data_IF_660484489451
#
_entry.id   IF_660484489451
#
_cell.length_a   1.000
_cell.length_b   1.000
_cell.length_c   1.000
_cell.angle_alpha   90.00
_cell.angle_beta   90.00
_cell.angle_gamma   90.00
#
_symmetry.space_group_name_H-M   'P 1'
#
loop_
_entity.id
_entity.type
_entity.pdbx_description
1 polymer ?
#
# COMPACT_ATOMS: atom_id res chain seq x y z
N UNK A 1 -5.82 5.94 5.93
CA UNK A 1 -6.45 5.50 5.00
C UNK A 1 -5.75 4.18 4.47
N UNK A 2 -5.99 3.12 3.73
CA UNK A 2 -5.21 1.81 3.70
C UNK A 2 -4.78 1.53 2.43
N UNK A 3 -3.62 1.84 1.88
CA UNK A 3 -2.48 1.80 1.04
C UNK A 3 -2.40 -0.01 0.26
N UNK A 4 -3.48 -0.64 0.11
CA UNK A 4 -3.66 -1.92 -0.09
C UNK A 4 -4.71 -2.31 -1.80
N UNK A 5 -4.37 -3.13 -2.43
CA UNK A 5 -5.49 -3.58 -3.68
C UNK A 5 -5.16 -2.35 -4.92
N UNK A 6 -3.88 -2.58 -5.07
CA UNK A 6 -4.02 -1.08 -6.45
C UNK A 6 -4.82 -2.05 -7.53
N UNK A 7 -4.84 -3.44 -7.62
CA UNK A 7 -5.45 -4.44 -9.14
C UNK A 7 -7.21 -3.90 -8.73
N UNK A 8 -8.01 -3.25 -7.71
CA UNK A 8 -8.72 -2.91 -7.70
C UNK A 8 -9.58 -2.08 -8.56
N UNK A 9 -8.68 -1.11 -8.84
CA UNK A 9 -9.23 0.17 -9.58
C UNK A 9 -8.05 0.84 -10.40
N UNK A 10 -7.15 -0.12 -10.56
CA UNK A 10 -6.39 0.77 -11.60
C UNK A 10 -6.55 0.25 -12.89
N UNK A 11 -6.14 1.33 -13.26
CA UNK A 11 -6.90 1.56 -14.83
C UNK A 11 -5.20 0.31 -15.32
N UNK A 12 -4.21 0.90 -15.41
CA UNK A 12 -2.87 1.01 -15.51
C UNK A 12 -2.31 -0.77 -15.39
N UNK A 13 -2.88 -0.93 -13.88
CA UNK A 13 -2.74 -2.19 -13.78
C UNK A 13 -0.97 -2.41 -13.38
N UNK A 14 -0.71 -3.88 -13.58
CA UNK A 14 0.21 -4.29 -12.98
C UNK A 14 1.73 -3.60 -13.71
N UNK A 15 2.85 -4.09 -13.28
CA UNK A 15 3.38 -4.43 -12.23
C UNK A 15 2.87 -3.06 -11.36
N UNK A 16 3.36 -1.98 -11.64
CA UNK A 16 3.45 -0.53 -11.02
C UNK A 16 2.00 0.18 -11.00
N UNK A 17 0.90 -0.01 -11.37
CA UNK A 17 -0.27 0.56 -10.73
C UNK A 17 -0.48 2.09 -11.12
N UNK A 18 0.48 2.81 -12.02
CA UNK A 18 1.20 3.92 -11.82
C UNK A 18 -0.14 5.60 -11.76
N UNK A 19 -1.69 5.28 -12.02
CA UNK A 19 -2.39 5.89 -11.35
C UNK A 19 -2.85 5.61 -10.21
N UNK A 20 -3.08 4.75 -9.64
CA UNK A 20 -3.18 4.19 -7.86
C UNK A 20 -2.15 4.55 -7.50
N UNK A 21 -0.85 4.44 -7.64
CA UNK A 21 0.43 4.57 -7.29
C UNK A 21 0.88 6.11 -7.00
N UNK A 22 0.19 7.07 -8.03
CA UNK A 22 0.44 8.42 -8.07
C UNK A 22 -0.63 8.97 -6.65
N UNK A 23 -1.70 8.51 -6.56
CA UNK A 23 -2.35 8.59 -5.64
C UNK A 23 -2.01 8.26 -4.12
N UNK A 24 -1.52 7.36 -4.15
CA UNK A 24 -0.71 6.46 -2.56
C UNK A 24 0.23 7.60 -2.50
N UNK A 25 1.55 7.63 -3.31
CA UNK A 25 2.58 8.98 -3.18
C UNK A 25 2.08 9.98 -2.53
N UNK A 26 0.70 10.56 -2.82
CA UNK A 26 -0.16 11.87 -2.61
C UNK A 26 -0.16 11.73 -1.12
N UNK A 27 -0.88 11.09 -0.81
CA UNK A 27 -1.22 10.07 0.72
C UNK A 27 -0.43 10.07 1.66
N UNK A 28 0.84 9.19 1.37
CA UNK A 28 2.16 8.77 1.61
C UNK A 28 2.50 10.50 2.59
N UNK A 29 2.73 11.51 1.54
CA UNK A 29 3.39 12.85 1.32
C UNK A 29 2.34 13.25 2.52
N UNK A 30 1.24 13.73 2.06
CA UNK A 30 0.65 14.58 2.42
C UNK A 30 0.39 14.09 4.52
N UNK A 31 -0.34 12.98 4.92
CA UNK A 31 -0.46 12.68 6.21
C UNK A 31 -0.04 11.16 6.13
N UNK A 32 1.56 10.94 6.57
CA UNK A 32 2.32 9.65 6.81
C UNK A 32 1.79 8.87 7.34
N UNK A 33 1.29 9.60 9.09
CA UNK A 33 1.07 9.28 10.23
C UNK A 33 -0.79 8.71 10.16
N UNK A 34 -0.94 8.97 8.95
CA UNK A 34 -2.41 8.30 8.80
C UNK A 34 -2.24 7.17 7.72
N UNK A 35 -1.60 6.59 7.18
CA UNK A 35 -1.10 5.48 6.26
C UNK A 35 -0.91 4.46 6.91
N UNK A 36 -1.86 3.16 6.69
CA UNK A 36 -1.30 1.80 6.62
C UNK A 36 -1.67 0.99 5.66
N UNK A 37 -0.78 -0.45 5.29
CA UNK A 37 -0.68 -1.16 4.51
C UNK A 37 -1.43 -2.36 4.80
N UNK A 38 -1.85 -3.19 3.82
CA UNK A 38 -2.17 -4.40 4.08
C UNK A 38 -1.79 -5.42 2.25
N UNK A 39 -1.91 -6.68 2.41
CA UNK A 39 -1.78 -6.94 1.29
C UNK A 39 -2.98 -7.26 0.51
N UNK A 40 -4.03 -7.08 0.95
CA UNK A 40 -5.44 -8.17 1.09
C UNK A 40 -5.12 -9.27 0.48
N UNK A 41 -4.57 -10.38 0.91
CA UNK A 41 -4.39 -11.21 0.77
C UNK A 41 -5.88 -12.23 1.30
N UNK A 42 -7.09 -12.91 0.82
CA UNK A 42 -6.43 -13.88 -0.12
C UNK A 42 -6.18 -13.34 -1.57
N UNK A 43 -6.83 -11.84 -1.94
CA UNK A 43 -6.60 -11.24 -3.23
C UNK A 43 -8.33 -12.05 -4.05
N UNK A 44 -9.44 -11.83 -3.34
CA UNK A 44 -10.90 -12.19 -4.10
C UNK A 44 -10.84 -11.89 -5.26
N UNK A 45 -11.25 -12.89 -5.76
CA UNK A 45 -11.91 -12.34 -7.57
C UNK A 45 -10.39 -12.34 -8.57
N UNK A 46 -9.40 -12.34 -8.34
CA UNK A 46 -8.09 -12.63 -8.78
C UNK A 46 -8.05 -13.94 -9.32
N UNK A 47 -7.23 -14.27 -10.38
CA UNK A 47 -7.06 -15.00 -11.22
C UNK A 47 -6.09 -14.65 -12.40
N UNK A 48 -4.61 -14.68 -12.33
CA UNK A 48 -4.12 -15.27 -11.06
C UNK A 48 -4.23 -14.24 -9.96
N UNK A 49 -3.78 -14.31 -8.60
CA UNK A 49 -3.59 -13.53 -7.80
C UNK A 49 -2.28 -13.21 -8.25
N UNK A 50 -2.45 -11.55 -7.35
CA UNK A 50 -1.00 -10.67 -7.64
C UNK A 50 -0.26 -11.61 -6.47
N UNK A 51 0.96 -11.26 -7.21
CA UNK A 51 2.44 -11.94 -6.06
C UNK A 51 2.30 -10.60 -4.81
N UNK A 52 2.02 -11.12 -3.38
CA UNK A 52 2.18 -10.20 -2.11
C UNK A 52 3.41 -9.45 -2.19
N UNK A 53 4.62 -10.04 -2.45
CA UNK A 53 5.95 -9.47 -2.60
C UNK A 53 6.32 -8.32 -3.45
N UNK A 54 5.73 -8.40 -4.66
CA UNK A 54 5.44 -7.56 -5.50
C UNK A 54 4.92 -6.22 -5.23
N UNK A 55 3.57 -6.50 -4.47
CA UNK A 55 2.65 -5.29 -3.84
C UNK A 55 3.21 -5.01 -2.66
N UNK A 56 4.49 -5.36 -1.86
CA UNK A 56 5.66 -5.10 -0.74
C UNK A 56 6.46 -4.11 -1.42
N UNK A 57 6.51 -4.54 -2.64
CA UNK A 57 7.76 -3.53 -3.06
C UNK A 57 7.22 -2.29 -3.58
N UNK A 58 5.94 -2.82 -4.03
CA UNK A 58 5.04 -0.64 -4.89
C UNK A 58 5.09 -0.07 -3.58
N UNK A 59 5.03 -0.49 -2.27
CA UNK A 59 4.94 0.52 -1.12
C UNK A 59 6.11 1.05 -0.74
N UNK A 60 7.47 0.81 -1.32
CA UNK A 60 8.66 1.41 -1.07
C UNK A 60 8.99 1.91 -2.13
N UNK A 61 8.09 1.73 -3.27
CA UNK A 61 7.91 3.07 -4.20
C UNK A 61 7.14 3.82 -4.03
N UNK A 62 6.29 3.98 -3.18
CA UNK A 62 4.95 4.80 -2.92
C UNK A 62 5.98 5.56 -1.33
N UNK A 63 6.36 4.91 -0.93
CA UNK A 63 7.38 5.25 0.88
C UNK A 63 8.75 4.95 0.39
N UNK A 64 9.53 6.06 -0.14
CA UNK A 64 10.56 5.55 -0.09
C UNK A 64 11.59 5.80 1.00
N UNK A 65 11.22 6.60 2.12
CA UNK A 65 12.13 6.44 2.89
C UNK A 65 11.38 5.49 3.94
N UNK A 66 12.62 5.24 4.97
CA UNK A 66 12.63 3.97 5.96
C UNK A 66 11.74 4.27 7.37
N UNK A 67 11.76 5.68 7.91
CA UNK A 67 10.53 6.27 8.82
C UNK A 67 9.44 6.22 8.23
N UNK A 68 9.04 7.02 7.11
CA UNK A 68 7.61 6.85 6.77
C UNK A 68 7.40 5.24 6.73
N UNK A 69 7.74 4.43 5.93
CA UNK A 69 7.86 2.98 6.23
C UNK A 69 7.27 1.99 7.87
N UNK A 70 8.08 2.30 8.64
CA UNK A 70 8.00 2.31 9.38
C UNK A 70 6.99 2.42 10.36
N UNK A 71 6.38 3.63 10.16
CA UNK A 71 4.91 4.41 10.40
C UNK A 71 3.79 3.69 9.96
N UNK A 72 3.82 3.40 8.59
CA UNK A 72 3.08 2.83 7.65
C UNK A 72 2.72 1.05 8.14
N UNK A 73 3.81 0.59 8.94
CA UNK A 73 3.81 -0.78 8.77
C UNK A 73 3.49 -1.28 10.10
N UNK A 74 4.15 -0.83 11.55
CA UNK A 74 4.46 -0.64 12.53
C UNK A 74 3.62 0.35 13.45
N UNK A 75 3.98 1.88 13.73
CA UNK A 75 3.40 2.22 14.51
C UNK A 75 2.34 2.98 14.10
N UNK A 76 2.11 3.71 12.96
CA UNK A 76 0.18 3.49 12.86
C UNK A 76 -0.28 2.38 12.85
N UNK A 77 0.06 1.06 12.21
CA UNK A 77 -1.07 -0.19 13.08
C UNK A 77 -1.34 -0.39 14.35
N UNK A 78 0.13 0.10 14.85
CA UNK A 78 -0.32 -0.29 16.64
C UNK A 78 -1.00 0.92 17.48
N UNK A 79 -1.02 2.39 16.81
CA UNK A 79 -2.02 2.93 17.64
C UNK A 79 -3.19 2.89 16.82
N UNK A 80 -3.52 2.12 15.81
CA UNK A 80 -5.12 2.16 14.71
C UNK A 80 -5.67 1.18 15.93
N UNK A 81 -4.98 -0.41 16.23
CA UNK A 81 -5.77 -1.31 16.88
C UNK A 81 -5.34 -1.94 17.83
N UNK A 82 -4.30 -0.96 18.95
CA UNK A 82 -3.87 -1.10 20.35
C UNK A 82 -3.49 -2.35 20.60
N UNK A 83 -2.55 -2.60 19.81
CA UNK A 83 -1.38 -3.92 20.26
C UNK A 83 -0.03 -3.04 20.56
#
# INVERSE_FOLDING_TARGET
>A
VKLSAPYETSRDGPPRYADVGALAKALVQANPERCVWASNWPHPGRNPPPDTSDLLELLREWAPDDATRRRILVDNPAALYGF
#
